data_IF_143121326956
#
_entry.id   IF_143121326956
#
_cell.length_a   1.000
_cell.length_b   1.000
_cell.length_c   1.000
_cell.angle_alpha   90.00
_cell.angle_beta   90.00
_cell.angle_gamma   90.00
#
_symmetry.space_group_name_H-M   'P 1'
#
loop_
_entity.id
_entity.type
_entity.pdbx_description
1 polymer ?
#
# COMPACT_ATOMS: atom_id res chain seq x y z
N UNK A 1 67.76 -14.36 -26.86
CA UNK A 1 67.34 -13.12 -25.69
C UNK A 1 66.66 -12.22 -26.15
N UNK A 2 65.15 -12.68 -26.57
CA UNK A 2 64.39 -11.14 -27.00
C UNK A 2 63.97 -10.50 -25.40
N UNK A 3 63.72 -9.29 -25.35
CA UNK A 3 63.43 -7.93 -24.71
C UNK A 3 62.07 -7.28 -24.95
N UNK A 4 60.68 -7.98 -24.67
CA UNK A 4 59.93 -7.25 -25.03
C UNK A 4 59.74 -6.00 -24.28
N UNK A 5 59.56 -4.50 -24.88
CA UNK A 5 59.25 -3.33 -24.09
C UNK A 5 58.05 -3.37 -23.90
N UNK A 6 57.35 -3.31 -22.68
CA UNK A 6 55.75 -3.75 -22.51
C UNK A 6 55.40 -1.78 -22.49
N UNK A 7 54.80 -1.03 -23.10
CA UNK A 7 54.04 0.36 -22.97
C UNK A 7 53.19 0.24 -22.19
N UNK A 8 53.00 0.56 -20.67
CA UNK A 8 51.89 0.42 -20.03
C UNK A 8 51.20 1.78 -20.38
N UNK A 9 50.00 2.20 -21.01
CA UNK A 9 49.50 3.44 -21.35
C UNK A 9 48.58 3.17 -20.00
N UNK A 10 48.70 4.53 -19.32
CA UNK A 10 47.53 4.52 -18.01
C UNK A 10 46.41 5.45 -18.24
N UNK A 11 45.01 4.88 -18.87
CA UNK A 11 44.03 5.60 -18.79
C UNK A 11 43.51 6.69 -17.48
N UNK A 12 43.68 7.21 -16.99
CA UNK A 12 43.00 7.66 -16.31
C UNK A 12 41.61 8.58 -16.85
N UNK A 13 40.65 7.35 -16.28
CA UNK A 13 39.06 7.84 -16.75
C UNK A 13 38.60 8.61 -15.73
N UNK A 14 38.25 10.14 -15.82
CA UNK A 14 37.59 10.78 -15.12
C UNK A 14 36.09 10.70 -15.07
N UNK A 15 35.41 9.79 -14.26
CA UNK A 15 34.27 9.77 -14.34
C UNK A 15 33.61 10.74 -13.24
N UNK A 16 33.18 11.76 -14.37
CA UNK A 16 32.29 12.79 -14.10
C UNK A 16 31.51 12.35 -14.10
N UNK A 17 30.41 11.51 -13.04
CA UNK A 17 29.64 11.74 -12.82
C UNK A 17 29.03 12.57 -12.23
N UNK A 18 28.04 13.10 -12.54
CA UNK A 18 27.04 14.10 -12.32
C UNK A 18 26.63 13.11 -10.72
N UNK A 19 26.55 13.61 -9.41
CA UNK A 19 25.51 13.52 -8.88
C UNK A 19 24.42 13.98 -8.71
N UNK A 20 23.20 13.84 -9.24
CA UNK A 20 22.45 14.31 -8.42
C UNK A 20 21.90 13.97 -7.07
N UNK A 21 22.48 15.14 -6.34
CA UNK A 21 21.75 15.31 -4.77
C UNK A 21 20.35 15.14 -4.78
N UNK A 22 20.33 13.56 -4.17
CA UNK A 22 18.91 13.17 -3.85
C UNK A 22 18.91 13.94 -2.40
N UNK A 23 17.88 14.95 -2.59
CA UNK A 23 17.38 15.94 -1.98
C UNK A 23 17.03 14.63 -0.96
N UNK A 24 16.65 15.47 0.71
CA UNK A 24 16.39 14.10 1.60
C UNK A 24 14.41 14.00 1.44
N UNK A 25 14.29 12.87 1.01
CA UNK A 25 12.54 12.69 1.27
C UNK A 25 12.44 11.91 2.06
N UNK A 26 11.51 12.93 2.96
CA UNK A 26 10.37 12.68 3.35
C UNK A 26 9.06 13.33 3.21
N UNK A 27 8.37 12.22 2.66
CA UNK A 27 7.10 13.18 1.45
C UNK A 27 6.09 13.14 2.63
N UNK A 28 5.21 14.25 2.96
CA UNK A 28 4.00 14.70 3.59
C UNK A 28 4.32 14.51 5.13
N UNK A 29 5.30 14.54 5.52
CA UNK A 29 5.13 14.20 7.37
C UNK A 29 4.49 14.69 8.12
N UNK A 30 3.48 15.62 7.79
CA UNK A 30 2.53 16.55 8.65
C UNK A 30 1.21 15.85 8.22
N UNK A 31 1.08 15.19 7.03
CA UNK A 31 -0.38 15.08 6.71
C UNK A 31 -1.01 16.15 5.98
N UNK A 32 -0.91 16.90 6.10
CA UNK A 32 -1.43 18.25 5.35
C UNK A 32 -1.64 18.45 4.36
N UNK A 33 -1.95 17.35 2.99
CA UNK A 33 -1.86 16.76 1.94
C UNK A 33 -3.53 16.01 2.11
N UNK A 34 -3.88 15.97 3.50
CA UNK A 34 -5.10 15.66 3.71
C UNK A 34 -5.18 13.63 3.67
N UNK A 35 -4.56 13.41 3.37
CA UNK A 35 -4.23 11.93 3.00
C UNK A 35 -2.64 11.43 2.89
N UNK A 36 -2.89 9.70 2.73
CA UNK A 36 -1.10 9.42 3.15
C UNK A 36 -0.35 9.46 1.90
N UNK A 37 -0.31 10.13 0.75
CA UNK A 37 0.66 10.65 0.17
C UNK A 37 1.91 10.34 0.90
N UNK A 38 2.65 9.52 0.10
CA UNK A 38 4.26 8.98 0.65
C UNK A 38 4.09 7.99 1.42
N UNK A 39 2.99 7.70 2.03
CA UNK A 39 3.08 6.66 3.16
C UNK A 39 2.02 4.88 2.58
N UNK A 40 3.00 3.96 3.23
CA UNK A 40 2.21 2.56 3.29
C UNK A 40 1.53 2.77 4.51
N UNK A 41 0.16 2.49 4.96
CA UNK A 41 -0.65 1.85 5.77
C UNK A 41 -1.62 0.79 6.00
N UNK A 42 -1.64 0.03 6.90
CA UNK A 42 -2.39 -0.76 7.07
C UNK A 42 -3.29 -1.19 8.44
N UNK A 43 -4.74 -1.38 8.44
CA UNK A 43 -6.01 -1.65 9.39
C UNK A 43 -6.25 -0.27 9.28
N UNK A 44 -6.46 -0.01 11.23
CA UNK A 44 -7.17 1.84 11.16
C UNK A 44 -6.67 2.79 10.98
N UNK A 45 -5.65 3.28 10.17
CA UNK A 45 -5.41 4.04 10.11
C UNK A 45 -5.82 5.36 9.17
N UNK A 46 -6.25 6.71 9.91
CA UNK A 46 -6.37 7.71 8.86
C UNK A 46 -5.63 8.76 9.17
N UNK A 47 -6.20 9.50 7.82
CA UNK A 47 -5.56 11.07 8.27
C UNK A 47 -7.14 11.99 8.81
N UNK A 48 -6.65 12.41 9.67
CA UNK A 48 -7.71 13.18 10.15
C UNK A 48 -7.58 14.56 11.16
N UNK A 49 -8.71 15.72 11.08
CA UNK A 49 -8.51 17.09 11.57
C UNK A 49 -9.00 16.94 13.35
N UNK A 50 -9.24 15.99 14.01
CA UNK A 50 -9.88 15.46 15.32
C UNK A 50 -9.88 14.64 16.18
N UNK A 51 -9.45 14.19 16.94
CA UNK A 51 -9.63 13.05 17.63
C UNK A 51 -9.93 13.19 19.34
N UNK A 52 -11.27 13.18 19.30
CA UNK A 52 -12.04 13.47 20.67
C UNK A 52 -11.64 15.04 20.77
N UNK A 53 -11.12 15.23 21.57
CA UNK A 53 -10.64 16.81 22.19
C UNK A 53 -9.47 17.02 21.40
N UNK A 54 -8.61 16.48 21.04
CA UNK A 54 -7.46 16.39 20.56
C UNK A 54 -7.62 17.04 19.08
N UNK A 55 -6.92 17.82 18.97
CA UNK A 55 -6.49 18.67 17.80
C UNK A 55 -4.64 18.49 16.99
N UNK A 56 -4.48 18.37 16.04
CA UNK A 56 -2.67 18.30 15.42
C UNK A 56 -2.27 19.04 15.83
N UNK A 57 -1.35 18.73 15.96
CA UNK A 57 0.17 19.55 16.91
C UNK A 57 0.64 20.58 15.83
N UNK A 58 0.67 20.53 14.48
CA UNK A 58 1.07 21.32 13.43
C UNK A 58 -0.17 21.09 12.42
N UNK A 59 -0.32 22.15 11.52
CA UNK A 59 -0.99 22.55 10.80
C UNK A 59 -2.65 21.82 10.99
N UNK A 60 -3.25 21.07 9.99
CA UNK A 60 -4.75 20.56 9.91
C UNK A 60 -5.18 19.53 10.06
N UNK A 61 -4.05 18.82 9.73
CA UNK A 61 -4.36 17.19 9.84
C UNK A 61 -3.02 16.43 10.42
N UNK A 62 -3.59 15.47 11.28
CA UNK A 62 -2.56 14.06 11.97
C UNK A 62 -2.82 12.85 11.81
N UNK A 63 -1.83 12.08 11.84
CA UNK A 63 -2.01 10.46 11.44
C UNK A 63 -2.82 9.76 12.22
N UNK A 64 -3.56 9.28 12.71
CA UNK A 64 -4.25 8.41 13.67
C UNK A 64 -4.15 6.75 13.67
N UNK A 65 -3.46 6.11 14.09
CA UNK A 65 -3.17 4.75 14.06
C UNK A 65 -4.33 4.23 15.01
N UNK A 66 -5.49 3.52 15.29
CA UNK A 66 -6.05 3.05 16.19
C UNK A 66 -6.13 1.22 16.22
N UNK A 67 -6.33 0.61 17.40
CA UNK A 67 -6.30 -0.79 17.72
C UNK A 67 -7.65 -1.51 17.16
N UNK A 68 -7.12 -2.13 16.34
CA UNK A 68 -8.19 -3.03 15.45
C UNK A 68 -8.57 -4.33 15.33
N UNK A 69 -9.60 -5.44 15.48
CA UNK A 69 -9.21 -6.74 15.06
C UNK A 69 -9.13 -7.59 14.52
N UNK A 70 -8.73 -7.12 12.85
CA UNK A 70 -8.26 -7.40 11.56
C UNK A 70 -7.14 -8.37 11.69
N UNK A 71 -5.86 -7.12 11.48
CA UNK A 71 -4.36 -8.30 11.60
C UNK A 71 -3.95 -8.36 12.96
N UNK A 72 -3.25 -9.77 12.97
CA UNK A 72 -2.26 -10.37 14.34
C UNK A 72 -1.12 -9.38 14.15
N UNK A 73 -0.56 -9.94 14.76
CA UNK A 73 0.96 -9.09 15.45
C UNK A 73 1.80 -9.56 14.42
N UNK A 74 1.76 -10.65 13.60
CA UNK A 74 2.77 -11.48 12.92
C UNK A 74 2.76 -10.85 11.78
N UNK A 75 1.58 -10.25 11.17
CA UNK A 75 1.13 -9.57 9.96
C UNK A 75 2.00 -7.91 10.22
N UNK A 76 1.41 -7.76 11.23
CA UNK A 76 2.13 -5.94 11.64
C UNK A 76 3.93 -5.99 11.29
N UNK A 77 4.42 -7.28 12.03
CA UNK A 77 5.97 -7.29 11.98
C UNK A 77 6.58 -7.14 10.41
N UNK A 78 5.47 -8.17 9.51
CA UNK A 78 6.15 -8.44 8.55
C UNK A 78 6.15 -7.18 7.46
N UNK A 79 4.82 -6.42 7.72
CA UNK A 79 4.52 -5.39 7.21
C UNK A 79 5.62 -4.25 7.81
N UNK A 80 5.82 -3.63 8.59
CA UNK A 80 6.85 -2.70 9.07
C UNK A 80 8.74 -3.94 8.72
N UNK A 81 8.63 -4.65 8.21
CA UNK A 81 9.83 -5.24 8.08
C UNK A 81 10.79 -6.02 9.26
N UNK A 82 10.08 -6.15 10.29
CA UNK A 82 10.37 -6.16 11.73
C UNK A 82 11.20 -7.98 11.49
N UNK A 83 12.00 -8.50 12.63
CA UNK A 83 11.95 -9.98 12.79
C UNK A 83 10.97 -10.26 13.51
N UNK A 84 10.45 -11.48 13.04
CA UNK A 84 9.28 -12.10 13.59
C UNK A 84 9.45 -12.26 15.47
N UNK A 85 7.87 -11.82 16.45
CA UNK A 85 8.52 -11.66 17.80
C UNK A 85 8.89 -10.32 18.56
N UNK A 86 9.67 -9.14 17.50
CA UNK A 86 9.95 -8.50 17.92
C UNK A 86 9.22 -7.48 18.85
N UNK A 87 7.96 -7.32 18.49
CA UNK A 87 6.66 -6.59 19.08
C UNK A 87 6.49 -7.28 20.56
N UNK A 88 6.33 -8.57 20.59
CA UNK A 88 6.54 -9.60 21.65
C UNK A 88 7.14 -8.97 23.01
N UNK A 89 8.38 -8.19 22.55
CA UNK A 89 9.25 -7.43 23.43
C UNK A 89 8.66 -6.65 23.94
N UNK A 90 7.91 -5.44 23.63
CA UNK A 90 7.55 -4.54 24.03
C UNK A 90 6.17 -4.55 24.94
N UNK A 91 5.25 -5.88 24.32
CA UNK A 91 3.94 -6.27 25.17
C UNK A 91 4.02 -7.43 25.08
N UNK A 92 2.19 -7.88 25.20
CA UNK A 92 1.95 -9.07 24.96
C UNK A 92 0.69 -8.71 23.56
N UNK A 93 1.67 -8.26 22.55
CA UNK A 93 0.41 -7.94 21.46
C UNK A 93 -0.53 -8.98 21.10
N UNK A 94 -1.64 -8.88 19.97
CA UNK A 94 -2.72 -9.71 19.51
C UNK A 94 -2.79 -9.01 17.98
N UNK A 95 -3.31 -8.04 17.97
CA UNK A 95 -3.82 -6.86 16.67
C UNK A 95 -2.91 -5.98 17.03
N UNK A 96 -3.67 -5.11 16.03
CA UNK A 96 -2.83 -3.71 15.75
C UNK A 96 -2.94 -2.66 14.27
N UNK A 97 -2.50 -1.62 14.80
CA UNK A 97 -2.44 -0.69 12.65
C UNK A 97 -1.37 -0.23 13.14
N UNK A 98 -0.68 0.22 12.11
CA UNK A 98 0.76 1.04 11.54
C UNK A 98 0.76 1.78 10.21
N UNK A 99 1.93 2.17 9.96
CA UNK A 99 1.98 3.17 9.57
C UNK A 99 3.50 2.93 9.01
N UNK A 100 4.25 3.41 7.42
CA UNK A 100 5.78 3.62 7.11
C UNK A 100 5.98 4.01 6.42
N UNK A 101 6.79 4.32 6.09
CA UNK A 101 7.43 5.53 4.89
C UNK A 101 8.74 5.16 4.72
N UNK A 102 9.76 4.68 3.92
CA UNK A 102 10.90 4.58 3.59
C UNK A 102 11.53 6.13 3.39
N UNK A 103 12.64 6.92 3.76
CA UNK A 103 12.93 7.91 3.25
C UNK A 103 14.87 7.54 3.54
N UNK A 104 15.11 9.08 2.14
CA UNK A 104 16.64 9.14 2.15
C UNK A 104 17.42 10.11 2.89
N UNK A 105 18.04 9.35 3.59
CA UNK A 105 18.81 10.76 4.40
C UNK A 105 19.72 10.63 3.35
N UNK A 106 20.59 11.92 3.17
CA UNK A 106 21.41 12.37 2.29
C UNK A 106 23.03 12.49 3.47
N UNK A 107 22.60 12.39 4.56
CA UNK A 107 23.62 12.63 5.62
C UNK A 107 23.39 13.10 6.82
N UNK A 108 24.60 12.20 7.56
CA UNK A 108 23.88 11.93 9.60
C UNK A 108 23.05 13.14 9.69
N UNK A 109 21.53 12.64 9.95
CA UNK A 109 20.55 13.67 10.32
C UNK A 109 19.51 13.35 11.51
N UNK A 110 18.62 13.96 11.93
CA UNK A 110 17.65 13.68 12.90
C UNK A 110 16.02 13.46 12.40
N UNK A 111 15.38 12.58 12.14
CA UNK A 111 14.12 11.89 12.55
C UNK A 111 13.19 12.80 13.63
N UNK A 112 12.95 13.98 13.59
CA UNK A 112 11.91 14.47 14.49
C UNK A 112 10.25 14.24 14.22
N UNK A 113 9.42 14.02 15.52
CA UNK A 113 8.18 13.72 15.57
C UNK A 113 7.51 14.31 16.45
N UNK A 114 6.06 14.40 16.33
CA UNK A 114 5.01 14.58 17.25
C UNK A 114 4.38 13.36 17.79
N UNK A 115 3.85 12.81 19.02
CA UNK A 115 2.85 11.75 18.69
C UNK A 115 2.29 11.83 20.15
N UNK A 116 1.41 11.40 20.10
CA UNK A 116 -0.05 11.16 21.53
C UNK A 116 -0.37 9.78 21.31
N UNK A 117 0.04 8.88 22.49
CA UNK A 117 -0.66 7.99 22.92
C UNK A 117 -1.94 8.38 23.63
N UNK A 118 -3.03 7.64 23.47
CA UNK A 118 -4.58 7.31 24.35
C UNK A 118 -5.06 6.35 24.17
N UNK A 119 -5.73 5.97 25.35
CA UNK A 119 -6.48 4.74 25.77
C UNK A 119 -7.92 4.71 25.92
N UNK A 120 -8.89 3.85 25.49
CA UNK A 120 -9.92 3.95 26.87
C UNK A 120 -9.71 2.61 27.10
N UNK A 121 -8.53 1.98 27.33
CA UNK A 121 -8.50 0.49 27.91
C UNK A 121 -7.81 0.66 29.13
N UNK A 122 -7.81 -0.31 30.19
CA UNK A 122 -7.08 0.14 31.52
C UNK A 122 -6.31 -1.76 31.58
N UNK A 123 -5.10 -2.16 32.44
CA UNK A 123 -4.68 -2.82 33.18
C UNK A 123 -5.84 -3.97 33.76
N UNK A 124 -5.85 -5.49 33.15
CA UNK A 124 -4.03 -5.69 32.74
C UNK A 124 -4.20 -5.50 31.23
N UNK A 125 -4.77 -5.33 30.61
CA UNK A 125 -4.67 -4.81 29.25
C UNK A 125 -3.70 -3.98 28.92
N UNK A 126 -2.48 -4.05 28.44
CA UNK A 126 -1.84 -3.14 28.01
C UNK A 126 -1.27 -3.08 26.61
N UNK A 127 -2.02 -1.98 26.30
CA UNK A 127 -1.57 -1.50 24.73
C UNK A 127 -1.00 -0.51 24.56
N UNK A 128 -0.28 -0.74 23.69
CA UNK A 128 1.00 0.01 23.61
C UNK A 128 1.34 0.42 22.06
N UNK A 129 1.83 1.67 22.04
CA UNK A 129 2.07 2.35 21.08
C UNK A 129 4.15 2.54 20.66
N UNK A 130 4.79 2.30 19.71
CA UNK A 130 5.34 2.14 19.46
C UNK A 130 5.84 2.78 18.10
N UNK A 131 7.46 3.22 17.94
CA UNK A 131 7.96 3.34 16.44
C UNK A 131 8.92 2.24 16.17
N UNK A 132 9.06 2.38 14.82
CA UNK A 132 10.23 1.12 13.66
C UNK A 132 11.07 2.31 13.26
N UNK A 133 12.48 1.56 13.15
CA UNK A 133 13.52 2.59 12.41
C UNK A 133 14.15 1.04 12.31
N UNK A 134 14.46 0.65 10.50
CA UNK A 134 15.45 0.31 9.89
C UNK A 134 15.10 -1.61 10.78
N UNK A 135 13.80 -1.70 10.34
CA UNK A 135 13.31 -3.15 11.20
C UNK A 135 13.73 -3.32 12.80
N UNK A 136 13.80 -2.22 13.34
CA UNK A 136 13.88 -2.26 14.73
C UNK A 136 12.34 -1.45 15.68
N UNK A 137 12.29 -2.50 16.59
CA UNK A 137 11.01 -1.62 17.36
C UNK A 137 11.14 -0.64 19.02
N UNK A 138 10.68 0.48 19.23
CA UNK A 138 10.72 0.90 20.13
C UNK A 138 9.22 1.49 20.68
N UNK A 139 9.55 1.52 21.88
CA UNK A 139 8.40 1.34 22.65
C UNK A 139 8.39 3.23 23.00
N UNK A 140 7.27 3.90 22.64
CA UNK A 140 6.44 5.06 22.94
C UNK A 140 5.87 5.08 24.80
N UNK A 141 4.95 4.55 24.15
CA UNK A 141 3.82 4.28 25.68
C UNK A 141 3.24 2.86 25.66
N UNK A 142 2.63 3.20 26.80
CA UNK A 142 1.31 1.97 26.98
C UNK A 142 0.48 2.39 28.05
N UNK A 143 -0.51 1.74 28.74
CA UNK A 143 -1.61 1.97 29.56
C UNK A 143 -1.26 1.62 30.62
N UNK A 144 -0.05 1.25 30.94
CA UNK A 144 0.97 1.06 32.57
C UNK A 144 1.50 2.68 32.91
N UNK A 145 1.70 3.41 31.60
CA UNK A 145 2.34 4.89 31.51
C UNK A 145 1.55 5.62 31.70
N UNK A 146 0.42 5.61 31.23
CA UNK A 146 -0.97 6.45 31.07
C UNK A 146 -1.64 6.34 32.24
N UNK A 147 -2.02 5.18 32.55
CA UNK A 147 -2.76 5.24 33.39
C UNK A 147 -4.01 4.16 32.48
N UNK A 148 -5.05 3.74 33.40
CA UNK A 148 -6.87 3.54 33.23
C UNK A 148 -7.15 4.72 32.29
N UNK A 149 -7.50 4.86 31.12
CA UNK A 149 -8.43 5.44 30.25
C UNK A 149 -7.66 7.02 30.06
N UNK A 150 -6.01 6.87 29.92
CA UNK A 150 -5.21 7.51 30.43
C UNK A 150 -4.38 8.10 28.21
N UNK A 151 -3.73 9.36 29.03
CA UNK A 151 -3.36 9.34 27.48
C UNK A 151 -2.11 10.25 27.91
N UNK A 152 -0.85 10.41 27.13
CA UNK A 152 0.52 11.08 27.28
C UNK A 152 0.51 12.27 27.02
N UNK A 153 -0.78 12.75 26.66
CA UNK A 153 -0.53 14.20 25.84
C UNK A 153 0.68 14.05 24.73
N UNK A 154 0.58 15.61 23.86
CA UNK A 154 1.59 15.64 22.71
C UNK A 154 3.39 15.20 23.55
N UNK A 155 4.02 14.66 22.60
CA UNK A 155 5.33 14.20 23.02
C UNK A 155 6.17 14.88 22.30
N UNK A 156 6.88 14.73 21.94
CA UNK A 156 8.46 15.31 20.83
C UNK A 156 9.19 13.76 20.82
N UNK A 157 9.71 13.69 20.12
CA UNK A 157 11.26 12.69 20.20
C UNK A 157 11.79 13.13 19.02
N UNK A 158 13.19 12.72 18.97
CA UNK A 158 14.54 12.80 18.02
C UNK A 158 15.24 11.56 18.06
N UNK A 159 15.24 11.33 16.79
CA UNK A 159 15.88 10.22 16.64
C UNK A 159 17.37 10.50 15.50
N UNK A 160 18.68 9.96 16.30
CA UNK A 160 19.58 10.16 15.43
C UNK A 160 19.56 8.84 14.11
N UNK A 161 19.80 8.98 12.51
CA UNK A 161 19.98 8.75 11.88
C UNK A 161 21.29 8.87 10.89
N UNK A 162 22.06 7.41 10.68
CA UNK A 162 23.35 8.05 9.51
C UNK A 162 22.43 8.20 7.90
N UNK A 163 23.41 8.56 7.25
CA UNK A 163 23.13 8.80 5.98
C UNK A 163 22.59 7.03 5.91
N UNK A 164 21.90 7.04 4.39
CA UNK A 164 21.21 5.81 3.88
C UNK A 164 19.98 6.06 3.68
N UNK A 165 19.25 5.10 3.11
CA UNK A 165 17.81 4.70 2.99
C UNK A 165 17.49 4.16 4.21
N UNK A 166 16.06 4.09 4.95
CA UNK A 166 16.03 4.34 6.05
C UNK A 166 14.51 3.73 6.02
N UNK A 167 14.06 2.67 7.06
CA UNK A 167 12.13 2.48 6.83
C UNK A 167 11.74 3.33 8.34
N UNK A 168 10.93 4.29 8.76
CA UNK A 168 10.52 4.60 10.02
C UNK A 168 8.98 4.20 9.19
N UNK A 169 8.63 3.82 10.74
CA UNK A 169 6.96 3.10 11.05
C UNK A 169 6.75 3.41 11.94
N UNK A 170 5.48 3.83 12.66
CA UNK A 170 4.64 3.99 13.76
C UNK A 170 3.52 3.26 13.97
N UNK A 171 3.22 2.71 15.01
CA UNK A 171 2.19 1.59 14.79
C UNK A 171 1.61 1.30 16.52
N UNK A 172 0.08 1.23 16.49
CA UNK A 172 -0.33 1.03 18.11
C UNK A 172 -0.71 -0.25 18.10
N UNK A 173 -0.22 -1.44 19.11
CA UNK A 173 -0.89 -2.99 19.09
C UNK A 173 -1.85 -2.87 20.84
N UNK A 174 -2.81 -3.58 20.39
CA UNK A 174 -4.18 -4.33 21.61
C UNK A 174 -2.97 -5.33 22.15
N UNK A 175 -3.44 -5.47 23.74
CA UNK A 175 -3.15 -6.30 24.19
C UNK A 175 -4.27 -7.17 25.04
N UNK A 176 -4.68 -7.84 24.42
CA UNK A 176 -5.71 -9.47 25.15
C UNK A 176 -6.57 -8.97 25.41
N UNK A 177 -7.59 -7.88 24.91
CA UNK A 177 -9.16 -7.33 24.49
C UNK A 177 -10.08 -7.42 23.42
N UNK A 178 -10.98 -7.86 23.71
CA UNK A 178 -12.06 -7.48 22.23
C UNK A 178 -12.80 -6.09 22.52
N UNK A 179 -13.19 -5.55 24.00
CA UNK A 179 -14.30 -4.24 23.98
C UNK A 179 -13.38 -2.90 24.20
N UNK A 180 -12.26 -2.78 24.33
CA UNK A 180 -11.75 -1.22 24.38
C UNK A 180 -10.21 -0.72 23.07
N UNK A 181 -9.67 0.34 23.25
CA UNK A 181 -9.22 1.03 21.64
C UNK A 181 -8.49 1.75 22.35
N UNK A 182 -7.13 1.58 21.88
CA UNK A 182 -6.58 2.71 21.80
C UNK A 182 -5.69 3.49 20.42
N UNK A 183 -5.28 4.41 20.43
CA UNK A 183 -4.85 5.29 19.36
C UNK A 183 -3.67 5.58 19.85
N UNK A 184 -2.79 5.27 18.52
CA UNK A 184 -1.27 6.76 18.70
C UNK A 184 -1.48 7.74 17.64
N UNK A 185 -1.65 8.84 17.81
CA UNK A 185 -1.40 9.95 17.06
C UNK A 185 0.13 10.50 16.61
N UNK A 186 0.32 10.39 15.77
CA UNK A 186 1.37 11.49 15.16
C UNK A 186 1.58 12.26 14.33
N UNK A 187 2.12 13.37 14.16
CA UNK A 187 1.69 14.21 13.29
C UNK A 187 3.52 15.28 13.02
N UNK A 188 3.92 16.03 12.34
CA UNK A 188 4.68 16.81 12.07
C UNK A 188 6.44 15.77 12.04
N UNK A 189 6.40 15.07 11.42
CA UNK A 189 7.45 14.18 10.89
C UNK A 189 8.35 15.08 10.31
N UNK A 190 9.44 15.53 10.68
CA UNK A 190 10.50 15.97 9.59
C UNK A 190 11.48 15.74 9.77
N UNK A 191 12.67 15.66 8.84
CA UNK A 191 13.53 15.34 8.87
C UNK A 191 14.50 16.90 8.97
N UNK A 192 15.45 16.73 10.32
CA UNK A 192 16.18 17.72 10.34
C UNK A 192 17.49 17.77 10.22
N UNK A 193 17.89 18.62 9.05
CA UNK A 193 19.70 18.30 8.83
C UNK A 193 20.39 19.52 9.54
N UNK A 194 21.82 18.89 10.09
CA UNK A 194 22.53 20.51 10.84
C UNK A 194 23.90 20.59 9.51
N UNK A 195 23.65 19.91 8.38
CA UNK A 195 24.89 19.93 7.80
C UNK A 195 24.38 20.59 6.64
N UNK A 196 25.78 21.62 6.15
CA UNK A 196 25.81 22.84 5.56
C UNK A 196 26.84 22.71 4.53
N UNK A 197 26.49 21.84 3.54
CA UNK A 197 27.48 21.24 2.61
C UNK A 197 28.70 22.30 1.81
N UNK A 198 27.85 23.27 1.14
CA UNK A 198 28.82 24.58 0.66
C UNK A 198 29.30 25.81 1.71
N UNK A 199 28.73 25.55 2.90
CA UNK A 199 29.44 26.45 4.23
C UNK A 199 28.60 27.83 4.02
N UNK A 200 27.84 28.35 3.62
CA UNK A 200 27.38 29.42 3.40
C UNK A 200 26.29 30.04 4.79
N UNK A 201 25.88 29.03 5.42
CA UNK A 201 25.29 29.43 6.76
C UNK A 201 24.15 29.06 7.10
N UNK A 202 23.44 28.46 5.86
CA UNK A 202 22.15 27.71 5.69
C UNK A 202 21.98 26.24 5.76
N UNK A 203 21.20 25.83 6.30
CA UNK A 203 21.61 24.10 6.42
C UNK A 203 20.46 23.49 4.93
N UNK A 204 21.38 22.05 4.43
CA UNK A 204 20.77 22.12 3.21
C UNK A 204 18.96 21.60 2.93
N UNK A 205 18.52 21.42 4.45
CA UNK A 205 17.07 21.37 4.10
C UNK A 205 16.22 22.88 4.15
N UNK A 206 17.04 23.95 4.41
CA UNK A 206 16.14 25.20 4.55
C UNK A 206 17.38 25.89 3.22
N UNK A 207 18.29 25.10 2.47
CA UNK A 207 18.73 25.63 1.35
C UNK A 207 18.50 25.61 0.02
N UNK A 208 17.91 26.33 -0.52
CA UNK A 208 17.55 26.39 -1.85
C UNK A 208 18.78 26.03 -3.01
N UNK A 209 19.60 26.47 -2.68
CA UNK A 209 20.83 25.60 -3.48
C UNK A 209 22.10 24.71 -2.48
N UNK A 210 21.99 23.80 -2.04
CA UNK A 210 22.64 23.26 -1.23
C UNK A 210 23.86 22.98 -1.33
N UNK A 211 24.20 23.26 -2.13
CA UNK A 211 25.49 23.10 -3.07
C UNK A 211 26.71 24.16 -4.19
N UNK A 212 26.08 25.45 -3.81
CA UNK A 212 25.87 26.72 -4.00
C UNK A 212 25.94 27.68 -3.25
N UNK A 213 26.94 28.42 -2.82
CA UNK A 213 26.99 29.41 -1.37
C UNK A 213 25.98 30.68 -1.87
N UNK A 214 24.50 30.33 -1.11
CA UNK A 214 23.80 31.51 -1.29
C UNK A 214 22.68 32.24 -0.20
N UNK A 215 23.86 32.45 0.78
CA UNK A 215 23.61 32.99 2.10
C UNK A 215 22.03 34.19 2.03
N UNK A 216 21.54 34.64 0.86
CA UNK A 216 20.43 35.46 0.62
C UNK A 216 19.11 34.49 0.41
N UNK A 217 19.47 33.28 -0.19
CA UNK A 217 18.26 31.84 -0.56
C UNK A 217 17.44 33.11 -1.46
N UNK A 218 17.81 34.05 -2.39
CA UNK A 218 17.27 34.57 -3.55
C UNK A 218 16.99 33.39 -4.04
N UNK A 219 15.35 33.45 -4.52
CA UNK A 219 14.39 32.46 -5.32
C UNK A 219 14.02 33.74 -6.21
N UNK A 220 13.87 33.86 -7.34
CA UNK A 220 13.16 35.08 -8.23
C UNK A 220 11.36 34.99 -8.81
N UNK A 221 11.66 33.18 -9.24
CA UNK A 221 10.69 33.02 -9.77
C UNK A 221 9.37 31.39 -8.63
N UNK A 222 10.04 31.70 -7.64
CA UNK A 222 9.62 30.52 -6.24
C UNK A 222 9.57 29.30 -6.85
N UNK A 223 10.47 28.43 -7.42
CA UNK A 223 10.66 27.66 -7.94
C UNK A 223 11.01 25.84 -6.61
N UNK A 224 11.72 26.74 -5.83
CA UNK A 224 12.67 26.42 -4.72
C UNK A 224 14.09 26.04 -5.74
N UNK A 225 14.41 26.18 -6.28
CA UNK A 225 15.85 26.33 -6.80
C UNK A 225 16.45 27.69 -6.47
N UNK A 226 17.32 27.90 -6.15
CA UNK A 226 17.94 29.43 -5.95
C UNK A 226 18.80 29.88 -7.37
N UNK A 227 18.70 31.34 -7.32
CA UNK A 227 19.25 32.23 -8.37
C UNK A 227 20.64 31.84 -8.62
N UNK A 228 20.95 31.27 -7.41
CA UNK A 228 22.29 31.29 -7.39
C UNK A 228 22.71 29.63 -8.52
N UNK A 229 22.02 28.97 -8.28
CA UNK A 229 22.34 27.37 -8.67
C UNK A 229 21.35 27.27 -10.03
N UNK A 230 20.31 28.14 -10.03
CA UNK A 230 19.15 27.78 -11.16
C UNK A 230 19.80 28.34 -12.70
N UNK A 231 19.48 27.72 -13.62
CA UNK A 231 19.80 27.82 -15.12
C UNK A 231 18.78 28.19 -15.71
N UNK A 232 17.76 28.74 -15.33
CA UNK A 232 16.87 29.64 -15.64
C UNK A 232 15.80 30.35 -14.39
N UNK A 233 16.72 31.18 -13.85
CA UNK A 233 16.50 32.28 -12.68
C UNK A 233 15.13 33.18 -12.51
N UNK A 234 14.47 32.71 -14.27
CA UNK A 234 13.13 33.32 -14.04
C UNK A 234 11.79 33.05 -14.56
N UNK A 235 12.23 31.47 -15.11
CA UNK A 235 11.23 30.48 -15.17
C UNK A 235 11.39 29.46 -14.43
N UNK A 236 10.56 29.29 -13.56
CA UNK A 236 10.35 28.02 -12.58
C UNK A 236 10.76 26.73 -13.48
N UNK A 237 11.33 26.13 -13.15
CA UNK A 237 12.19 24.40 -13.86
C UNK A 237 12.94 23.79 -12.35
N UNK A 238 12.43 23.68 -11.64
CA UNK A 238 12.55 22.18 -10.23
C UNK A 238 13.39 21.05 -10.65
N UNK A 239 13.59 21.26 -11.93
CA UNK A 239 13.87 20.25 -12.23
C UNK A 239 15.65 19.87 -13.09
N UNK A 240 15.29 21.53 -13.43
CA UNK A 240 16.40 21.68 -13.47
C UNK A 240 16.96 21.27 -15.26
N UNK A 241 16.16 20.78 -15.86
CA UNK A 241 16.92 20.06 -17.11
C UNK A 241 17.50 21.16 -18.41
N UNK A 242 18.41 20.70 -18.68
CA UNK A 242 19.19 21.22 -19.95
C UNK A 242 19.92 20.06 -20.77
N UNK A 243 19.19 19.89 -21.81
CA UNK A 243 19.28 19.13 -22.23
C UNK A 243 20.58 19.11 -23.31
N UNK A 244 21.39 20.50 -23.32
CA UNK A 244 22.75 19.86 -24.11
C UNK A 244 23.75 20.78 -23.70
N UNK A 245 23.38 21.00 -22.42
CA UNK A 245 24.92 21.31 -21.35
C UNK A 245 25.38 22.24 -21.78
N UNK A 246 24.64 23.42 -21.92
CA UNK A 246 25.23 25.13 -22.64
C UNK A 246 25.20 25.80 -21.25
N UNK A 247 24.22 25.54 -20.04
CA UNK A 247 24.12 26.03 -19.03
C UNK A 247 22.50 26.93 -18.81
N UNK A 248 22.02 27.39 -20.00
CA UNK A 248 20.34 27.35 -20.21
C UNK A 248 19.82 26.22 -19.69
N UNK A 249 18.96 26.02 -19.33
CA UNK A 249 17.96 24.91 -19.10
C UNK A 249 16.99 25.29 -19.86
N UNK A 250 16.19 24.16 -20.18
CA UNK A 250 14.99 23.77 -21.59
C UNK A 250 13.81 25.21 -21.35
N UNK A 251 13.64 25.24 -19.73
CA UNK A 251 12.69 26.51 -19.42
C UNK A 251 12.55 28.00 -20.12
N UNK A 252 13.91 28.02 -20.41
CA UNK A 252 14.57 29.64 -21.11
C UNK A 252 15.44 29.44 -21.80
N UNK A 253 15.80 28.17 -22.42
CA UNK A 253 16.40 27.99 -23.69
C UNK A 253 15.41 28.12 -24.70
N UNK A 254 15.87 28.70 -26.33
CA UNK A 254 15.48 28.92 -27.00
C UNK A 254 15.46 27.58 -28.23
N UNK A 255 16.03 26.96 -28.15
CA UNK A 255 17.10 25.60 -29.10
C UNK A 255 17.76 24.46 -27.80
N UNK A 256 16.62 23.73 -27.12
CA UNK A 256 16.87 22.80 -26.00
C UNK A 256 17.97 22.01 -26.54
N UNK A 257 18.49 21.39 -28.12
CA UNK A 257 19.26 20.58 -27.98
C UNK A 257 20.54 21.16 -28.91
N UNK A 258 20.30 22.33 -29.05
CA UNK A 258 21.44 23.37 -30.07
C UNK A 258 21.74 22.89 -31.33
N UNK A 259 20.47 22.34 -31.79
CA UNK A 259 20.46 21.62 -33.28
C UNK A 259 20.49 22.90 -34.75
N UNK A 260 20.32 24.12 -34.12
CA UNK A 260 20.28 25.65 -34.98
C UNK A 260 18.49 25.69 -35.41
N UNK A 261 17.69 24.54 -34.81
CA UNK A 261 16.67 25.08 -34.84
C UNK A 261 15.63 25.45 -33.52
N UNK A 262 15.08 26.75 -33.59
CA UNK A 262 14.16 27.13 -32.15
C UNK A 262 13.21 26.16 -32.08
N UNK A 263 12.91 25.69 -30.50
CA UNK A 263 12.08 24.86 -30.38
C UNK A 263 10.53 24.97 -31.05
N UNK A 264 9.94 26.16 -31.31
CA UNK A 264 8.96 26.08 -31.47
C UNK A 264 8.46 26.20 -33.06
N UNK A 265 9.82 25.92 -33.90
CA UNK A 265 9.84 25.40 -35.43
C UNK A 265 10.15 24.06 -34.80
N UNK A 266 10.43 23.12 -33.87
CA UNK A 266 11.39 22.32 -34.01
C UNK A 266 10.53 20.69 -33.93
N UNK A 267 10.36 19.94 -34.82
CA UNK A 267 9.44 18.67 -34.46
C UNK A 267 10.30 17.50 -33.97
N UNK A 268 11.75 17.86 -33.17
CA UNK A 268 12.42 17.39 -31.92
C UNK A 268 12.75 18.04 -31.25
N UNK A 269 12.27 18.91 -30.24
CA UNK A 269 12.63 19.70 -29.65
C UNK A 269 14.10 19.89 -28.37
N UNK A 270 13.51 18.35 -27.89
CA UNK A 270 15.31 17.90 -27.32
C UNK A 270 16.42 17.04 -28.00
N UNK A 271 16.29 16.46 -29.44
CA UNK A 271 16.54 15.74 -29.84
C UNK A 271 17.17 16.18 -31.13
N UNK A 272 18.65 16.44 -31.73
CA UNK A 272 19.09 17.36 -32.44
C UNK A 272 18.93 16.56 -33.64
N UNK A 273 17.74 16.96 -34.62
CA UNK A 273 18.09 16.62 -35.71
C UNK A 273 17.60 18.02 -37.03
N UNK A 274 18.88 18.55 -37.60
CA UNK A 274 18.99 19.79 -37.90
C UNK A 274 17.95 19.67 -39.88
N UNK A 275 17.64 19.00 -39.98
CA UNK A 275 17.28 18.01 -41.30
C UNK A 275 15.48 18.27 -40.91
N UNK A 276 15.12 18.33 -40.30
CA UNK A 276 13.54 18.50 -39.67
C UNK A 276 13.22 16.94 -40.64
N UNK A 277 13.68 15.65 -40.59
CA UNK A 277 13.25 14.55 -41.06
C UNK A 277 11.80 14.26 -40.46
N UNK A 278 10.67 13.76 -41.09
CA UNK A 278 9.22 13.49 -40.43
C UNK A 278 8.65 12.79 -41.74
N UNK A 279 9.02 10.85 -41.36
CA UNK A 279 8.52 10.58 -42.65
C UNK A 279 7.26 10.07 -43.29
N UNK A 280 6.15 9.99 -41.92
CA UNK A 280 4.67 9.83 -41.63
C UNK A 280 4.09 11.27 -41.85
N UNK A 281 4.97 12.31 -41.36
CA UNK A 281 4.08 13.60 -41.65
C UNK A 281 2.78 13.57 -40.40
N UNK A 282 2.83 13.04 -39.11
CA UNK A 282 2.47 13.31 -37.91
C UNK A 282 2.79 14.39 -36.74
N UNK A 283 4.12 15.40 -37.52
CA UNK A 283 4.89 16.60 -36.46
C UNK A 283 5.45 15.83 -35.44
N UNK A 284 5.83 14.77 -35.31
CA UNK A 284 7.17 14.17 -34.38
C UNK A 284 7.92 13.83 -35.66
N UNK A 285 9.21 14.57 -35.33
CA UNK A 285 10.62 14.16 -36.34
C UNK A 285 11.10 12.88 -36.27
N UNK A 286 11.54 11.99 -36.90
CA UNK A 286 12.29 10.27 -37.30
C UNK A 286 13.32 10.35 -36.69
N UNK A 287 13.68 11.56 -35.86
CA UNK A 287 15.23 11.65 -34.76
C UNK A 287 14.50 11.21 -32.89
N UNK A 288 13.29 11.42 -32.96
CA UNK A 288 12.50 11.55 -31.62
C UNK A 288 11.24 10.86 -31.66
N UNK A 289 10.93 10.16 -32.95
CA UNK A 289 9.32 9.40 -33.03
C UNK A 289 9.86 7.82 -33.11
N UNK A 290 8.77 7.32 -31.92
CA UNK A 290 9.01 5.94 -31.47
C UNK A 290 8.39 4.98 -32.28
N UNK A 291 7.68 5.59 -33.23
CA UNK A 291 6.90 5.02 -34.77
C UNK A 291 6.91 5.70 -35.71
N UNK A 292 8.14 6.14 -35.82
CA UNK A 292 8.70 6.68 -37.71
C UNK A 292 8.18 6.43 -39.14
N UNK A 293 7.27 5.14 -38.89
CA UNK A 293 6.82 4.90 -40.27
C UNK A 293 5.57 5.01 -39.96
N UNK A 294 4.71 5.75 -38.92
CA UNK A 294 3.06 5.20 -38.94
C UNK A 294 2.75 6.59 -37.55
N UNK A 295 1.46 7.01 -38.44
CA UNK A 295 1.86 8.67 -37.64
C UNK A 295 0.66 8.53 -36.33
N UNK A 296 1.82 8.92 -34.97
CA UNK A 296 0.99 8.38 -33.76
C UNK A 296 2.10 9.67 -32.81
N UNK A 297 0.78 11.63 -33.18
CA UNK A 297 1.45 12.48 -32.78
C UNK A 297 1.46 12.37 -31.11
N UNK A 298 0.80 11.14 -30.40
CA UNK A 298 1.00 10.97 -29.33
C UNK A 298 1.96 10.73 -28.66
N UNK A 299 2.46 9.84 -29.39
CA UNK A 299 3.90 9.16 -28.93
C UNK A 299 3.76 7.97 -27.76
N UNK A 300 2.32 7.43 -27.36
CA UNK A 300 2.10 6.29 -26.52
C UNK A 300 3.07 5.34 -26.72
N UNK A 301 3.59 4.92 -25.49
CA UNK A 301 4.42 3.96 -25.43
C UNK A 301 4.25 3.32 -24.09
N UNK A 302 3.37 2.38 -23.88
CA UNK A 302 2.97 1.68 -22.90
C UNK A 302 3.73 1.18 -21.75
N UNK A 303 4.85 0.10 -22.50
CA UNK A 303 5.52 -0.83 -21.59
C UNK A 303 7.12 0.54 -21.49
N UNK A 304 6.82 1.28 -22.19
CA UNK A 304 8.18 1.86 -22.08
C UNK A 304 9.58 1.20 -22.70
N UNK A 305 9.58 0.72 -23.28
CA UNK A 305 10.73 -0.14 -24.36
C UNK A 305 11.28 0.73 -25.47
N UNK A 306 10.65 1.71 -25.86
CA UNK A 306 11.02 2.61 -27.10
C UNK A 306 10.23 2.74 -28.19
N UNK A 307 9.35 1.93 -28.48
CA UNK A 307 8.31 1.69 -29.45
C UNK A 307 7.10 1.97 -29.47
N UNK A 308 6.65 2.69 -30.37
CA UNK A 308 5.09 3.44 -29.90
C UNK A 308 4.01 2.05 -30.01
N UNK A 309 2.58 2.60 -29.16
CA UNK A 309 1.51 1.71 -29.35
C UNK A 309 1.42 1.07 -30.33
N UNK A 310 1.23 2.06 -31.41
CA UNK A 310 1.06 1.86 -32.81
C UNK A 310 2.24 0.70 -33.48
N UNK A 311 3.15 0.74 -33.39
CA UNK A 311 4.46 0.13 -34.46
C UNK A 311 4.71 -1.07 -33.19
N UNK A 312 4.38 -1.15 -31.99
CA UNK A 312 4.90 -2.21 -30.82
C UNK A 312 3.91 -3.57 -31.08
N UNK A 313 4.48 -4.46 -31.11
CA UNK A 313 4.32 -5.61 -31.50
C UNK A 313 3.60 -6.29 -30.15
N UNK A 314 3.65 -5.49 -28.72
CA UNK A 314 3.80 -6.25 -27.48
C UNK A 314 3.30 -5.22 -26.33
N UNK A 315 2.14 -4.62 -26.60
CA UNK A 315 2.39 -3.10 -26.35
C UNK A 315 2.63 -3.11 -24.49
N UNK A 316 1.90 -3.93 -24.08
CA UNK A 316 2.20 -3.62 -22.26
C UNK A 316 3.26 -5.29 -21.98
N UNK A 317 4.33 -5.53 -23.20
CA UNK A 317 5.43 -6.10 -22.99
C UNK A 317 5.62 -7.04 -21.95
N UNK A 318 4.30 -7.81 -21.55
CA UNK A 318 4.23 -8.90 -20.44
C UNK A 318 4.96 -9.91 -21.55
N UNK A 319 5.19 -10.29 -22.79
CA UNK A 319 5.99 -11.14 -23.35
C UNK A 319 4.85 -11.99 -24.58
N UNK A 320 3.63 -11.34 -24.59
CA UNK A 320 3.09 -12.55 -25.33
C UNK A 320 2.03 -11.27 -26.36
N UNK A 321 2.57 -11.47 -27.73
CA UNK A 321 2.16 -10.24 -28.73
C UNK A 321 0.59 -10.12 -29.25
N UNK A 322 0.41 -8.95 -29.45
CA UNK A 322 -0.80 -8.14 -28.94
C UNK A 322 -2.05 -8.86 -30.04
N UNK A 323 -2.11 -9.91 -30.72
CA UNK A 323 -2.63 -10.90 -31.45
C UNK A 323 -2.83 -12.32 -31.11
N UNK A 324 -2.14 -12.48 -29.98
CA UNK A 324 -2.13 -13.89 -29.57
C UNK A 324 -2.87 -13.50 -27.78
N UNK A 325 -2.69 -12.36 -27.25
CA UNK A 325 -2.97 -11.87 -25.87
C UNK A 325 -4.43 -11.54 -25.56
N UNK A 326 -4.72 -12.04 -24.97
CA UNK A 326 -6.33 -11.98 -24.43
C UNK A 326 -6.99 -10.70 -23.13
N UNK A 327 -5.33 -10.01 -22.86
CA UNK A 327 -5.37 -8.44 -22.31
C UNK A 327 -4.08 -7.63 -23.26
N UNK A 328 -4.24 -6.95 -24.27
CA UNK A 328 -3.21 -6.49 -25.26
C UNK A 328 -3.09 -5.32 -24.65
N UNK A 329 -3.40 -4.89 -23.30
CA UNK A 329 -3.29 -3.57 -22.38
C UNK A 329 -2.55 -3.69 -21.36
N UNK A 330 -2.74 -4.53 -20.88
CA UNK A 330 -2.78 -5.22 -19.51
C UNK A 330 -2.04 -6.33 -18.98
N UNK A 331 -0.41 -6.28 -18.59
CA UNK A 331 0.32 -7.38 -18.30
C UNK A 331 -0.32 -8.29 -18.11
N UNK A 332 0.01 -9.97 -18.57
CA UNK A 332 -0.74 -10.89 -17.83
C UNK A 332 0.02 -11.92 -18.76
N UNK A 333 1.19 -12.47 -17.83
CA UNK A 333 2.08 -13.48 -18.84
C UNK A 333 1.55 -14.73 -18.47
N UNK A 334 0.36 -14.77 -18.07
CA UNK A 334 -0.16 -16.63 -17.92
C UNK A 334 -1.46 -16.46 -18.21
N UNK A 335 -2.13 -15.32 -18.67
CA UNK A 335 -3.03 -15.41 -20.06
C UNK A 335 -4.00 -16.36 -19.37
N UNK A 336 -4.43 -16.25 -18.21
CA UNK A 336 -5.66 -16.52 -17.41
C UNK A 336 -6.65 -15.98 -18.28
N UNK A 337 -7.77 -16.83 -18.36
CA UNK A 337 -8.99 -16.70 -18.99
C UNK A 337 -10.14 -17.74 -18.49
N UNK A 338 -10.73 -17.31 -16.73
CA UNK A 338 -11.38 -18.20 -15.88
C UNK A 338 -12.77 -18.47 -16.86
N UNK A 339 -13.77 -18.05 -17.61
CA UNK A 339 -14.95 -18.32 -17.86
C UNK A 339 -14.71 -18.44 -19.43
N UNK A 340 -13.40 -18.61 -19.62
CA UNK A 340 -13.24 -19.02 -21.33
C UNK A 340 -14.20 -18.12 -22.84
N UNK A 341 -14.74 -16.66 -22.35
CA UNK A 341 -14.77 -16.12 -23.28
C UNK A 341 -14.31 -15.00 -24.52
N UNK A 342 -12.48 -15.18 -23.83
CA UNK A 342 -11.54 -14.43 -24.38
C UNK A 342 -10.95 -13.35 -24.29
N UNK A 343 -11.66 -12.24 -23.59
CA UNK A 343 -10.75 -11.79 -22.63
C UNK A 343 -10.15 -12.24 -21.50
N UNK A 344 -8.99 -11.47 -20.71
CA UNK A 344 -8.26 -12.66 -19.78
C UNK A 344 -8.70 -11.46 -18.44
N UNK A 345 -8.59 -12.46 -16.96
CA UNK A 345 -8.92 -12.35 -15.82
C UNK A 345 -8.37 -10.53 -15.33
N UNK A 346 -7.15 -10.25 -16.25
CA UNK A 346 -6.72 -8.71 -16.14
C UNK A 346 -7.13 -7.73 -16.98
N UNK A 347 -8.05 -8.05 -17.50
CA UNK A 347 -8.48 -6.97 -18.02
C UNK A 347 -10.14 -7.23 -18.62
N UNK A 348 -10.69 -8.24 -18.21
CA UNK A 348 -12.14 -8.66 -18.02
C UNK A 348 -12.54 -8.01 -16.64
N UNK A 349 -14.13 -7.88 -16.65
CA UNK A 349 -14.86 -7.16 -15.55
C UNK A 349 -16.01 -8.17 -14.83
N UNK A 350 -15.72 -9.60 -15.30
CA UNK A 350 -16.89 -10.56 -14.87
C UNK A 350 -16.49 -11.74 -15.35
N UNK A 351 -14.64 -12.05 -14.37
CA UNK A 351 -14.31 -13.46 -14.71
C UNK A 351 -14.75 -14.53 -14.87
N UNK A 352 -15.55 -14.47 -13.93
CA UNK A 352 -16.67 -15.92 -14.18
C UNK A 352 -17.76 -16.32 -14.88
N UNK A 353 -18.56 -15.06 -15.37
CA UNK A 353 -19.73 -14.88 -16.26
C UNK A 353 -20.92 -15.03 -16.18
N UNK A 354 -20.81 -15.06 -14.13
CA UNK A 354 -21.58 -14.95 -13.68
C UNK A 354 -22.99 -13.61 -13.44
N UNK A 355 -22.96 -12.91 -14.02
CA UNK A 355 -23.11 -11.20 -13.67
C UNK A 355 -23.30 -10.39 -12.87
N UNK A 356 -22.30 -10.08 -11.94
CA UNK A 356 -21.81 -10.13 -11.07
C UNK A 356 -20.16 -9.34 -11.34
N UNK A 357 -19.68 -8.32 -11.17
CA UNK A 357 -18.65 -7.85 -11.66
C UNK A 357 -17.43 -7.78 -10.17
N UNK A 358 -16.64 -8.12 -10.78
CA UNK A 358 -15.21 -8.02 -10.03
C UNK A 358 -15.13 -6.40 -9.29
N UNK A 359 -15.43 -5.41 -9.84
CA UNK A 359 -15.41 -4.01 -9.14
C UNK A 359 -16.78 -3.56 -9.58
N UNK A 360 -17.53 -4.08 -9.00
CA UNK A 360 -19.26 -4.08 -9.38
C UNK A 360 -19.85 -2.43 -8.72
N UNK A 361 -18.57 -1.91 -7.80
CA UNK A 361 -19.05 -0.56 -7.25
C UNK A 361 -18.21 0.70 -8.01
N UNK A 362 -17.28 0.38 -8.84
CA UNK A 362 -16.09 0.94 -9.63
C UNK A 362 -14.86 2.10 -8.78
N UNK A 363 -14.96 1.35 -8.02
CA UNK A 363 -13.68 2.44 -7.21
C UNK A 363 -12.09 1.96 -7.61
N UNK A 364 -12.54 0.90 -8.93
CA UNK A 364 -11.08 0.44 -9.22
C UNK A 364 -9.98 -0.36 -8.34
N UNK A 365 -10.62 -0.94 -7.10
CA UNK A 365 -10.00 -1.90 -6.21
C UNK A 365 -11.10 -2.93 -5.87
N UNK A 366 -10.57 -4.12 -6.83
CA UNK A 366 -11.14 -5.61 -6.38
C UNK A 366 -11.26 -5.66 -4.77
N UNK A 367 -12.59 -6.13 -4.58
CA UNK A 367 -12.87 -6.46 -3.13
C UNK A 367 -12.79 -5.93 -1.90
N UNK A 368 -12.85 -4.49 -2.35
CA UNK A 368 -12.87 -3.20 -1.10
C UNK A 368 -14.08 -3.12 -0.30
N UNK A 369 -15.03 -3.67 -1.15
CA UNK A 369 -16.43 -3.94 -1.09
C UNK A 369 -17.55 -4.94 -1.41
N UNK A 370 -17.06 -6.08 -0.82
CA UNK A 370 -17.51 -7.26 -1.41
C UNK A 370 -18.82 -7.45 -1.45
N UNK A 371 -20.11 -7.74 -1.92
CA UNK A 371 -21.40 -8.16 -1.90
C UNK A 371 -21.76 -9.40 -1.03
N UNK A 372 -22.30 -8.88 0.11
CA UNK A 372 -23.42 -10.01 0.85
C UNK A 372 -24.33 -9.89 1.01
N UNK A 373 -24.98 -11.22 1.80
CA UNK A 373 -26.88 -11.39 1.65
C UNK A 373 -27.76 -11.06 0.65
N UNK A 374 -27.04 -11.47 -0.74
CA UNK A 374 -27.54 -11.40 -1.83
C UNK A 374 -27.55 -10.22 -2.37
N UNK A 375 -26.85 -8.81 -2.37
CA UNK A 375 -26.55 -8.19 -3.06
C UNK A 375 -26.19 -8.44 -4.14
N UNK A 376 -25.90 -7.55 -5.45
CA UNK A 376 -25.88 -7.88 -6.89
C UNK A 376 -25.24 -7.05 -7.85
N UNK A 377 -25.19 -5.61 -6.69
CA UNK A 377 -25.27 -4.63 -7.85
C UNK A 377 -24.49 -3.30 -6.50
N UNK A 378 -23.34 -2.43 -6.97
CA UNK A 378 -22.49 -1.78 -6.56
C UNK A 378 -21.90 -2.12 -5.18
N UNK A 379 -21.28 -3.05 -5.08
CA UNK A 379 -20.53 -3.95 -4.27
C UNK A 379 -19.99 -5.08 -5.55
N UNK A 380 -19.02 -5.50 -5.08
CA UNK A 380 -17.40 -6.46 -5.78
C UNK A 380 -18.03 -7.84 -5.67
N UNK A 381 -17.98 -8.45 -6.58
CA UNK A 381 -17.66 -10.30 -6.23
C UNK A 381 -17.24 -10.62 -5.27
N UNK A 382 -17.89 -11.48 -4.38
CA UNK A 382 -16.97 -12.00 -3.25
C UNK A 382 -16.56 -13.31 -3.29
N UNK A 383 -16.63 -13.81 -4.45
CA UNK A 383 -16.11 -14.91 -5.59
C UNK A 383 -16.11 -15.07 -6.97
N UNK A 384 -15.06 -13.62 -6.98
CA UNK A 384 -14.12 -13.21 -8.60
C UNK A 384 -14.25 -14.49 -9.34
N UNK A 385 -13.89 -15.64 -9.37
CA UNK A 385 -13.04 -16.56 -10.15
C UNK A 385 -13.96 -18.13 -10.20
N UNK A 386 -15.35 -17.54 -9.37
CA UNK A 386 -16.32 -18.97 -9.06
C UNK A 386 -17.37 -18.31 -9.27
N UNK A 387 -18.60 -19.21 -9.84
CA UNK A 387 -19.68 -18.38 -10.15
C UNK A 387 -20.60 -18.42 -9.17
N UNK A 388 -21.24 -17.60 -8.59
CA UNK A 388 -22.19 -17.23 -7.45
C UNK A 388 -23.15 -16.54 -7.66
N UNK A 389 -24.24 -16.24 -8.40
CA UNK A 389 -24.53 -15.21 -9.01
C UNK A 389 -25.45 -14.61 -7.83
N UNK A 390 -25.56 -15.19 -6.72
CA UNK A 390 -26.95 -15.09 -5.06
C UNK A 390 -25.83 -14.31 -4.25
N UNK A 391 -24.34 -14.77 -3.92
CA UNK A 391 -23.72 -13.97 -3.27
C UNK A 391 -23.51 -14.38 -2.10
N UNK A 392 -24.05 -15.83 -1.74
CA UNK A 392 -24.16 -15.73 -0.35
C UNK A 392 -22.66 -16.26 0.44
N UNK A 393 -23.04 -15.51 1.83
CA UNK A 393 -21.72 -15.12 2.35
C UNK A 393 -22.16 -15.49 4.02
N UNK A 394 -22.72 -16.48 4.77
CA UNK A 394 -22.90 -17.07 6.04
C UNK A 394 -21.98 -16.65 6.65
N UNK A 395 -20.61 -16.47 7.27
CA UNK A 395 -20.09 -16.11 8.38
C UNK A 395 -19.61 -14.06 8.48
N UNK A 396 -19.84 -13.65 7.18
CA UNK A 396 -20.24 -12.30 6.74
C UNK A 396 -18.78 -11.79 6.72
N UNK A 397 -17.20 -12.95 6.24
CA UNK A 397 -16.11 -12.51 5.99
C UNK A 397 -15.60 -11.67 4.78
N UNK A 398 -14.97 -11.53 3.81
CA UNK A 398 -14.48 -11.05 2.67
C UNK A 398 -15.12 -12.05 1.10
N UNK A 399 -15.04 -13.50 1.62
CA UNK A 399 -15.53 -14.21 0.85
C UNK A 399 -16.52 -14.86 1.08
N UNK A 400 -17.30 -15.31 -0.38
CA UNK A 400 -18.24 -15.70 -0.19
C UNK A 400 -18.49 -17.13 -0.16
N UNK A 401 -19.70 -17.90 0.03
CA UNK A 401 -19.60 -19.40 0.53
C UNK A 401 -19.18 -19.95 -0.53
N UNK A 402 -19.13 -19.73 -2.35
CA UNK A 402 -18.88 -20.50 -3.09
C UNK A 402 -17.63 -20.97 -3.62
N UNK A 403 -16.47 -20.15 -2.95
CA UNK A 403 -14.85 -19.72 -3.05
C UNK A 403 -14.91 -19.69 -1.66
N UNK A 404 -15.31 -20.19 -0.10
CA UNK A 404 -14.66 -20.30 1.15
C UNK A 404 -14.47 -21.70 1.28
N UNK A 405 -13.94 -22.20 2.37
CA UNK A 405 -13.59 -23.66 2.61
C UNK A 405 -14.00 -23.50 4.05
N UNK A 406 -14.76 -22.78 4.56
CA UNK A 406 -14.78 -22.77 6.11
C UNK A 406 -16.11 -21.76 6.20
N UNK A 407 -17.06 -22.15 5.71
CA UNK A 407 -18.43 -20.75 5.32
C UNK A 407 -18.79 -20.65 6.32
N UNK A 408 -18.56 -21.12 7.90
CA UNK A 408 -19.21 -20.20 9.07
C UNK A 408 -18.13 -20.37 10.50
N UNK A 409 -17.11 -20.18 9.70
CA UNK A 409 -15.78 -19.85 10.56
C UNK A 409 -15.77 -20.25 12.04
N UNK A 410 -16.13 -21.67 11.88
CA UNK A 410 -15.66 -22.30 13.04
C UNK A 410 -14.24 -23.23 13.51
N UNK A 411 -13.73 -23.15 12.33
CA UNK A 411 -12.62 -23.71 12.45
C UNK A 411 -12.26 -25.16 11.72
N UNK A 412 -13.25 -26.08 11.20
CA UNK A 412 -13.44 -26.94 10.26
C UNK A 412 -14.12 -26.57 8.88
N UNK A 413 -13.19 -27.14 7.91
CA UNK A 413 -13.18 -27.15 6.62
C UNK A 413 -14.88 -27.85 6.19
N UNK A 414 -15.58 -27.31 5.44
CA UNK A 414 -16.96 -27.74 4.58
C UNK A 414 -16.22 -29.14 4.03
N UNK A 415 -15.72 -29.50 3.72
CA UNK A 415 -15.20 -30.62 3.44
C UNK A 415 -15.05 -31.91 4.78
N UNK A 416 -15.47 -32.00 5.80
CA UNK A 416 -15.09 -32.83 6.61
C UNK A 416 -16.48 -32.00 8.29
N UNK A 417 -16.95 -30.81 7.89
CA UNK A 417 -17.93 -30.41 8.42
C UNK A 417 -19.25 -31.04 8.57
N UNK A 418 -19.60 -30.87 9.87
CA UNK A 418 -21.28 -31.76 9.60
C UNK A 418 -22.22 -30.67 9.94
N UNK A 419 -22.01 -29.06 9.90
CA UNK A 419 -22.82 -28.83 9.84
C UNK A 419 -22.60 -27.08 8.91
N UNK A 420 -21.81 -27.19 7.73
CA UNK A 420 -21.45 -25.94 6.98
C UNK A 420 -21.84 -24.92 7.30
N UNK A 421 -22.97 -24.66 7.73
CA UNK A 421 -23.56 -23.52 7.62
C UNK A 421 -24.33 -22.91 9.10
N UNK A 422 -23.58 -23.46 10.11
CA UNK A 422 -23.93 -23.21 11.99
C UNK A 422 -23.18 -23.72 12.46
N UNK A 423 -22.16 -22.95 13.36
CA UNK A 423 -20.87 -22.99 14.08
C UNK A 423 -21.35 -24.13 14.99
N UNK A 424 -20.38 -25.10 14.70
CA UNK A 424 -20.03 -26.31 15.64
C UNK A 424 -18.46 -27.21 16.05
N UNK A 425 -17.78 -26.17 16.56
CA UNK A 425 -16.66 -26.76 16.44
C UNK A 425 -16.15 -28.23 17.35
N UNK A 426 -16.93 -28.44 17.53
CA UNK A 426 -17.15 -29.96 18.59
C UNK A 426 -17.75 -31.12 18.00
N UNK A 427 -18.35 -30.76 16.51
CA UNK A 427 -18.02 -31.65 15.75
C UNK A 427 -19.53 -32.55 16.13
N UNK A 428 -20.74 -32.39 16.94
CA UNK A 428 -21.38 -33.41 17.86
C UNK A 428 -21.98 -33.97 16.83
N UNK A 429 -22.33 -34.85 16.72
CA UNK A 429 -23.35 -35.99 15.90
C UNK A 429 -24.04 -37.14 16.92
N UNK A 430 -25.09 -36.92 17.63
CA UNK A 430 -25.35 -38.02 18.57
C UNK A 430 -25.62 -39.12 17.77
N UNK A 431 -26.62 -39.44 16.75
CA UNK A 431 -26.73 -40.38 16.57
C UNK A 431 -26.06 -41.08 15.28
N UNK A 432 -25.01 -40.49 14.62
CA UNK A 432 -23.89 -40.80 13.97
C UNK A 432 -24.65 -40.83 12.51
N UNK A 433 -25.34 -40.24 11.66
CA UNK A 433 -26.17 -39.83 10.63
C UNK A 433 -25.31 -38.67 9.41
N UNK A 434 -24.54 -38.30 10.46
CA UNK A 434 -23.81 -37.50 9.70
C UNK A 434 -23.93 -36.03 9.30
N UNK A 435 -25.18 -35.58 9.56
CA UNK A 435 -25.51 -34.31 10.18
C UNK A 435 -25.22 -33.84 12.06
N UNK A 436 -24.61 -32.48 11.85
CA UNK A 436 -23.94 -32.43 13.01
C UNK A 436 -25.39 -31.49 13.65
N UNK A 437 -25.73 -31.80 15.41
CA UNK A 437 -26.37 -31.44 16.55
C UNK A 437 -26.79 -30.31 16.31
N UNK A 438 -26.01 -29.63 15.94
CA UNK A 438 -26.09 -27.83 16.18
C UNK A 438 -27.11 -27.21 14.79
N UNK A 439 -27.49 -28.42 13.75
CA UNK A 439 -28.04 -27.78 12.32
C UNK A 439 -29.03 -28.75 11.98
N UNK A 440 -29.11 -30.17 13.08
CA UNK A 440 -30.24 -30.80 13.10
C UNK A 440 -31.41 -30.60 14.08
N UNK A 441 -32.60 -31.42 13.76
CA UNK A 441 -33.95 -30.87 14.79
C UNK A 441 -34.66 -31.96 15.73
N UNK A 442 -33.61 -33.19 15.93
CA UNK A 442 -33.97 -34.70 16.03
C UNK A 442 -32.84 -35.28 16.45
N UNK A 443 -31.83 -34.83 17.18
CA UNK A 443 -30.61 -35.25 17.07
C UNK A 443 -29.78 -36.90 17.49
N UNK A 444 -31.34 -37.50 18.10
CA UNK A 444 -30.96 -38.56 18.49
C UNK A 444 -31.86 -39.40 17.64
N UNK A 445 -32.35 -39.23 16.65
CA UNK A 445 -33.05 -39.43 15.44
C UNK A 445 -33.93 -40.72 16.14
N UNK A 446 -35.04 -40.45 16.89
CA UNK A 446 -35.72 -41.08 18.05
C UNK A 446 -37.53 -40.47 17.34
N UNK A 447 -37.39 -39.58 16.27
CA UNK A 447 -38.34 -39.15 15.68
C UNK A 447 -39.60 -37.75 16.08
N UNK A 448 -38.80 -37.79 17.87
CA UNK A 448 -39.26 -36.65 17.96
C UNK A 448 -38.33 -35.40 17.79
N UNK A 449 -39.22 -34.58 17.66
CA UNK A 449 -38.24 -33.30 17.86
C UNK A 449 -37.74 -32.85 18.61
N UNK A 450 -36.46 -32.63 18.68
CA UNK A 450 -35.49 -31.67 19.67
C UNK A 450 -36.68 -30.72 20.90
N UNK A 451 -37.09 -29.99 20.44
CA UNK A 451 -38.42 -29.16 20.89
C UNK A 451 -39.19 -29.51 21.66
N UNK A 452 -39.42 -30.80 21.70
CA UNK A 452 -40.33 -30.90 22.16
C UNK A 452 -40.68 -32.56 23.01
N UNK A 453 -38.94 -33.00 23.18
CA UNK A 453 -38.30 -34.50 23.46
C UNK A 453 -38.21 -33.87 24.73
N UNK A 454 -38.36 -34.71 25.63
CA UNK A 454 -38.15 -35.22 27.22
C UNK A 454 -36.69 -35.89 27.26
N UNK A 455 -36.06 -36.06 26.21
CA UNK A 455 -34.65 -36.71 26.13
C UNK A 455 -33.79 -36.76 24.91
N UNK A 456 -33.57 -35.16 24.47
CA UNK A 456 -33.29 -35.34 23.36
C UNK A 456 -31.79 -35.59 22.90
N UNK A 457 -31.07 -36.26 23.62
CA UNK A 457 -29.86 -36.50 23.43
C UNK A 457 -29.81 -38.23 23.30
N UNK A 458 -30.84 -39.06 23.71
CA UNK A 458 -31.22 -40.60 24.27
C UNK A 458 -32.16 -40.84 23.86
N UNK A 459 -32.20 -42.03 22.27
CA UNK A 459 -33.38 -42.35 22.07
C UNK A 459 -34.73 -42.72 23.18
N UNK A 460 -35.58 -42.34 23.02
CA UNK A 460 -37.28 -42.27 23.74
C UNK A 460 -38.12 -42.11 22.88
N UNK A 461 -38.57 -42.79 21.78
CA UNK A 461 -39.23 -42.58 21.26
C UNK A 461 -40.67 -43.16 21.65
N UNK A 462 -40.58 -43.32 22.78
CA UNK A 462 -42.31 -43.35 23.84
C UNK A 462 -42.22 -42.31 24.78
N UNK A 463 -41.61 -41.36 24.97
CA UNK A 463 -41.41 -40.04 25.88
C UNK A 463 -41.97 -41.19 27.33
N UNK A 464 -41.31 -41.82 27.52
CA UNK A 464 -41.58 -41.87 29.12
C UNK A 464 -41.48 -41.63 29.93
N UNK A 465 -42.02 -40.65 30.84
CA UNK A 465 -41.68 -39.58 32.08
C UNK A 465 -42.36 -40.29 33.42
N UNK A 466 -41.85 -41.24 33.75
CA UNK A 466 -42.41 -41.98 35.06
C UNK A 466 -42.93 -41.49 36.62
N UNK A 467 -41.85 -40.84 36.78
CA UNK A 467 -42.00 -39.65 38.34
C UNK A 467 -42.52 -38.17 37.98
N UNK A 468 -42.58 -38.05 36.80
CA UNK A 468 -43.48 -36.85 36.20
C UNK A 468 -42.70 -35.07 36.32
N UNK A 469 -41.57 -35.16 36.20
CA UNK A 469 -40.23 -33.99 36.57
C UNK A 469 -39.95 -33.57 35.41
N UNK A 470 -40.52 -33.95 33.82
CA UNK A 470 -40.25 -33.50 32.96
C UNK A 470 -39.23 -33.56 32.00
N UNK A 471 -38.49 -34.69 32.36
CA UNK A 471 -37.12 -35.29 31.65
C UNK A 471 -37.63 -36.63 31.37
N UNK A 472 -37.31 -37.43 30.44
CA UNK A 472 -37.78 -39.12 30.08
C UNK A 472 -36.86 -39.65 30.82
N UNK A 473 -36.96 -40.91 31.09
CA UNK A 473 -36.82 -42.35 31.36
C UNK A 473 -35.46 -42.79 31.77
N UNK A 474 -34.72 -42.14 30.18
CA UNK A 474 -33.55 -42.70 29.32
C UNK A 474 -32.49 -42.61 30.12
#
# INVERSE_FOLDING_TARGET
MSRKLSLVVLACGLLLGGRASAQAVLVNGGFETGDFTGWTTTNSTAVITQYGSITPYDGSYMARMQTSSSHGTGFIEEFLGLAQGSLSGLGSPTVGSAIKQEITVPTADRITFWWQFTTSDYLPFNDFAFYTLDGQAFLLSNVASVGDHGSSGWQYLEVDVTPGTHTIGFGVMNAIDTGVNSALLVDAVALFSTFDSDGDGITNGEDNCPETPNSDQADSDGDQVGDACDNCVFDANLDQTDTDGDGAGDACDVDDDNDGIADGLDNCPAAANPLQEDSDGDGVGDACDNCSLAENPGQEDMDGDGAGDLCDPDIDGDGVINFQDNCPYAANPDQVDTDGDGDGDSCDADDDDDGILDDGDGSGIIGDNPCVDGETTNCDDNCQTTPNPDQENFDGDSRGDACDTDDDDDGIDDTVDNCHFTPNPDQADTDGDGIGDACETDRDGDTIPDAIDDCPDDPDPLQLDTDGDGMGDA
#
